data_IF_604735711799
#
_entry.id   IF_604735711799
#
_cell.length_a   1.000
_cell.length_b   1.000
_cell.length_c   1.000
_cell.angle_alpha   90.00
_cell.angle_beta   90.00
_cell.angle_gamma   90.00
#
_symmetry.space_group_name_H-M   'P 1'
#
loop_
_entity.id
_entity.type
_entity.pdbx_description
1 polymer ?
#
# COMPACT_ATOMS: atom_id res chain seq x y z
N UNK A 1 27.69 13.17 1.75
CA UNK A 1 27.45 12.13 0.16
C UNK A 1 25.94 12.45 0.10
N UNK A 2 26.09 13.56 -1.09
CA UNK A 2 24.77 13.97 -1.82
C UNK A 2 24.54 13.04 -2.08
N UNK A 3 23.39 12.71 -2.66
CA UNK A 3 22.40 12.31 -3.72
C UNK A 3 22.10 12.86 -4.61
N UNK A 4 23.26 12.00 -6.05
CA UNK A 4 22.83 12.65 -7.21
C UNK A 4 21.37 12.46 -7.60
N UNK A 5 19.72 12.96 -8.06
CA UNK A 5 18.88 12.56 -8.48
C UNK A 5 18.93 11.79 -10.20
N UNK A 6 18.25 10.30 -9.51
CA UNK A 6 18.62 9.72 -11.01
C UNK A 6 17.07 9.72 -11.59
N UNK A 7 16.06 10.56 -10.90
CA UNK A 7 15.35 10.84 -11.66
C UNK A 7 14.79 12.41 -11.54
N UNK A 8 14.11 12.40 -12.17
CA UNK A 8 13.14 14.15 -12.25
C UNK A 8 12.06 14.10 -11.70
N UNK A 9 11.23 15.10 -10.76
CA UNK A 9 10.03 14.93 -9.98
C UNK A 9 9.32 14.03 -11.09
N UNK A 10 9.53 14.79 -12.08
CA UNK A 10 7.97 14.36 -12.93
C UNK A 10 7.98 12.70 -13.63
N UNK A 11 9.24 12.15 -13.44
CA UNK A 11 9.59 10.77 -13.39
C UNK A 11 8.91 10.02 -12.10
N UNK A 12 9.17 11.13 -10.91
CA UNK A 12 8.59 10.48 -10.19
C UNK A 12 7.11 10.39 -9.53
N UNK A 13 6.34 11.34 -10.26
CA UNK A 13 5.24 11.55 -9.98
C UNK A 13 4.51 10.19 -10.93
N UNK A 14 5.27 10.06 -11.81
CA UNK A 14 4.50 9.35 -13.48
C UNK A 14 4.96 7.67 -12.63
N UNK A 15 5.73 7.60 -11.70
CA UNK A 15 5.46 5.94 -11.18
C UNK A 15 4.72 5.90 -9.90
N UNK A 16 4.27 7.21 -9.14
CA UNK A 16 3.26 7.61 -8.09
C UNK A 16 1.95 7.02 -9.06
N UNK A 17 2.00 7.66 -10.29
CA UNK A 17 0.95 7.50 -10.74
C UNK A 17 -0.21 5.91 -11.32
N UNK A 18 1.22 5.50 -11.86
CA UNK A 18 1.50 4.28 -12.52
C UNK A 18 1.62 3.21 -11.01
N UNK A 19 2.00 3.33 -10.33
CA UNK A 19 1.62 2.08 -8.92
C UNK A 19 0.47 2.57 -8.52
N UNK A 20 -0.39 3.51 -8.29
CA UNK A 20 -1.72 3.83 -7.77
C UNK A 20 -2.76 3.24 -8.06
N UNK A 21 -2.46 3.07 -9.99
CA UNK A 21 -3.35 2.42 -10.57
C UNK A 21 -3.14 0.73 -10.81
N UNK A 22 -1.96 0.25 -10.84
CA UNK A 22 -1.61 -0.95 -10.07
C UNK A 22 -2.11 -1.14 -8.75
N UNK A 23 -1.69 -1.04 -8.05
CA UNK A 23 -2.86 -1.82 -6.94
C UNK A 23 -4.10 -1.43 -6.59
N UNK A 24 -5.15 -0.61 -7.34
CA UNK A 24 -5.82 0.01 -7.79
C UNK A 24 -7.20 -1.08 -8.29
N UNK A 25 -6.44 -1.54 -9.78
CA UNK A 25 -6.44 -2.52 -10.89
C UNK A 25 -6.29 -3.59 -10.91
N UNK A 26 -5.20 -3.94 -10.47
CA UNK A 26 -4.50 -5.05 -10.40
C UNK A 26 -4.53 -5.66 -9.12
N UNK A 27 -4.19 -5.29 -8.21
CA UNK A 27 -4.07 -5.30 -6.51
C UNK A 27 -2.73 -6.88 -6.87
N UNK A 28 -2.95 -7.10 -5.87
CA UNK A 28 -1.68 -8.06 -4.79
C UNK A 28 -2.71 -9.02 -4.23
N UNK A 29 -1.80 -10.43 -4.38
CA UNK A 29 -2.62 -11.68 -3.73
C UNK A 29 -2.02 -11.94 -2.54
N UNK A 30 -3.53 -12.22 -1.63
CA UNK A 30 -2.82 -12.95 -0.22
C UNK A 30 -3.46 -14.15 0.19
N UNK A 31 -3.00 -15.47 0.27
CA UNK A 31 -3.38 -16.79 1.28
C UNK A 31 -3.85 -16.84 2.49
N UNK A 32 -3.68 -15.52 3.05
CA UNK A 32 -3.85 -15.62 4.36
C UNK A 32 -5.12 -14.97 4.58
N UNK A 33 -6.09 -15.46 5.30
CA UNK A 33 -7.35 -15.41 5.19
C UNK A 33 -7.41 -14.09 6.64
N UNK A 34 -6.36 -14.41 7.84
CA UNK A 34 -6.53 -13.28 8.61
C UNK A 34 -5.99 -11.37 8.41
N UNK A 35 -5.33 -11.79 7.12
CA UNK A 35 -4.97 -10.76 5.79
C UNK A 35 -5.84 -10.09 5.49
N UNK A 36 -6.79 -10.94 4.63
CA UNK A 36 -7.63 -10.23 4.30
C UNK A 36 -8.84 -10.05 4.90
N UNK A 37 -9.43 -10.33 5.73
CA UNK A 37 -10.20 -9.85 6.67
C UNK A 37 -9.92 -8.29 7.51
N UNK A 38 -8.11 -8.22 7.52
CA UNK A 38 -7.76 -6.78 8.03
C UNK A 38 -7.85 -5.78 6.40
N UNK A 39 -7.78 -6.07 5.48
CA UNK A 39 -7.50 -5.53 4.42
C UNK A 39 -8.70 -4.94 3.89
N UNK A 40 -9.99 -6.20 4.32
CA UNK A 40 -11.76 -5.55 4.21
C UNK A 40 -12.10 -4.42 4.87
N UNK A 41 -11.79 -4.67 6.23
CA UNK A 41 -11.69 -3.61 7.53
C UNK A 41 -11.24 -2.37 7.26
N UNK A 42 -9.95 -2.50 6.34
CA UNK A 42 -9.46 -1.03 6.09
C UNK A 42 -10.01 -0.47 5.17
N UNK A 43 -10.92 -1.13 4.24
CA UNK A 43 -11.67 -0.16 2.78
C UNK A 43 -10.88 -1.06 1.89
N UNK A 44 -9.94 -1.88 1.66
CA UNK A 44 -9.44 -2.82 0.32
C UNK A 44 -10.71 -3.40 -0.31
N UNK A 45 -10.77 -3.47 -1.21
CA UNK A 45 -11.85 -4.38 -2.42
C UNK A 45 -11.13 -5.33 -2.55
N UNK A 46 -11.48 -6.93 -1.81
CA UNK A 46 -10.78 -8.04 -1.70
C UNK A 46 -11.78 -8.98 -2.26
N UNK A 47 -11.51 -9.66 -2.83
CA UNK A 47 -11.89 -10.69 -3.95
C UNK A 47 -11.36 -12.12 -3.10
N UNK A 48 -12.22 -12.90 -2.27
CA UNK A 48 -12.27 -13.67 -1.29
C UNK A 48 -12.13 -14.91 -2.36
N UNK A 49 -12.12 -15.12 -3.64
CA UNK A 49 -12.28 -16.34 -4.59
C UNK A 49 -10.59 -16.50 -5.07
N UNK A 50 -10.54 -15.78 -5.18
CA UNK A 50 -8.60 -15.43 -5.98
C UNK A 50 -7.62 -15.07 -4.43
N UNK A 51 -8.10 -14.39 -3.57
CA UNK A 51 -7.66 -13.58 -2.74
C UNK A 51 -6.49 -12.50 -3.06
N UNK A 52 -7.72 -11.83 -3.93
CA UNK A 52 -6.71 -10.63 -4.64
C UNK A 52 -7.18 -9.63 -3.87
N UNK A 53 -6.20 -8.69 -3.45
CA UNK A 53 -6.57 -7.35 -2.63
C UNK A 53 -6.44 -5.90 -3.66
N UNK A 54 -7.13 -5.43 -3.85
CA UNK A 54 -7.27 -4.06 -4.68
C UNK A 54 -6.98 -2.84 -3.22
N UNK A 55 -6.45 -1.97 -3.90
CA UNK A 55 -6.42 -1.01 -2.58
C UNK A 55 -6.66 0.38 -3.57
N UNK A 56 -7.65 1.08 -3.37
CA UNK A 56 -8.34 2.45 -3.70
C UNK A 56 -7.07 3.66 -3.60
N UNK A 57 -7.34 4.26 -4.63
CA UNK A 57 -6.28 5.15 -4.62
C UNK A 57 -6.26 6.35 -3.45
N UNK A 58 -7.96 6.66 -2.73
CA UNK A 58 -7.79 7.53 -1.15
C UNK A 58 -7.36 6.49 -0.18
N UNK A 59 -7.60 5.68 -0.32
CA UNK A 59 -6.91 4.95 1.28
C UNK A 59 -5.67 5.06 0.82
N UNK A 60 -5.38 4.47 -0.30
CA UNK A 60 -3.62 4.24 -0.80
C UNK A 60 -3.00 5.64 0.55
N UNK A 61 -3.62 7.02 -0.55
CA UNK A 61 -2.88 8.19 -0.28
C UNK A 61 -3.30 8.06 1.68
N UNK A 62 -4.59 8.02 2.25
CA UNK A 62 -4.63 7.40 3.63
C UNK A 62 -3.33 7.19 4.21
N UNK A 63 -3.10 6.26 4.05
CA UNK A 63 -2.10 4.68 4.38
C UNK A 63 -0.99 5.43 4.49
N UNK A 64 -0.46 5.83 3.29
CA UNK A 64 0.72 6.88 3.26
C UNK A 64 1.16 7.66 4.50
N UNK A 65 -0.05 8.64 4.34
CA UNK A 65 0.03 9.85 4.98
C UNK A 65 0.43 9.31 6.75
N UNK A 66 -0.87 8.44 7.33
CA UNK A 66 -0.33 7.56 8.47
C UNK A 66 0.56 7.24 9.01
N UNK A 67 0.90 6.41 7.74
CA UNK A 67 2.84 5.75 7.93
C UNK A 67 3.92 6.76 8.37
N UNK A 68 3.72 8.08 7.45
CA UNK A 68 4.35 8.94 7.46
C UNK A 68 4.33 9.90 8.80
N UNK A 69 3.34 10.17 9.23
CA UNK A 69 2.66 10.97 10.47
C UNK A 69 3.38 10.16 11.46
N UNK A 70 3.56 8.93 11.34
CA UNK A 70 4.10 7.91 12.28
C UNK A 70 5.37 7.89 12.19
N UNK A 71 6.38 8.42 11.97
CA UNK A 71 7.67 8.71 11.83
C UNK A 71 7.98 8.82 12.94
N UNK A 72 7.01 8.73 14.22
CA UNK A 72 7.90 8.76 15.68
C UNK A 72 6.92 7.94 16.33
N UNK A 73 6.58 6.93 15.78
CA UNK A 73 5.85 5.89 16.54
C UNK A 73 5.96 4.75 15.47
N UNK A 74 6.42 3.67 16.13
CA UNK A 74 6.41 2.04 16.44
C UNK A 74 5.44 1.49 15.27
N UNK A 75 5.80 0.70 14.19
CA UNK A 75 5.34 -0.11 13.37
C UNK A 75 4.23 -0.45 14.37
N UNK A 76 2.68 -1.30 13.80
CA UNK A 76 1.80 -1.60 14.68
C UNK A 76 2.20 -3.23 14.30
N UNK A 77 1.82 -3.78 15.63
CA UNK A 77 2.11 -5.13 16.27
C UNK A 77 2.40 -6.22 15.40
N UNK A 78 0.99 -5.92 14.05
CA UNK A 78 0.73 -7.00 12.95
C UNK A 78 1.70 -7.27 12.36
N UNK A 79 3.09 -6.50 12.53
CA UNK A 79 3.94 -6.97 11.56
C UNK A 79 5.08 -8.51 11.90
N UNK A 80 4.79 -8.77 13.49
CA UNK A 80 5.63 -9.74 14.08
C UNK A 80 5.01 -10.90 13.58
N UNK A 81 5.72 -11.25 12.78
CA UNK A 81 5.70 -13.09 12.33
C UNK A 81 7.22 -13.34 12.66
N UNK A 82 6.90 -14.90 13.85
CA UNK A 82 8.04 -15.48 14.29
C UNK A 82 9.00 -15.77 13.34
#
# INVERSE_FOLDING_TARGET
MEKLPVLSESQIERIQEAMEDLLKTVGFRVMHEGILRQARAAGADVDEQSGTVRIPTPLLRQLLADCFALKGLLLPPCLNIP
#
